data_IF_372937411493
#
_entry.id   IF_372937411493
#
_cell.length_a   1.000
_cell.length_b   1.000
_cell.length_c   1.000
_cell.angle_alpha   90.00
_cell.angle_beta   90.00
_cell.angle_gamma   90.00
#
_symmetry.space_group_name_H-M   'P 1'
#
loop_
_entity.id
_entity.type
_entity.pdbx_description
1 polymer ?
#
# COMPACT_ATOMS: atom_id res chain seq x y z
N UNK A 1 7.78 -11.99 -15.01
CA UNK A 1 8.88 -13.33 -15.08
C UNK A 1 10.41 -12.69 -15.03
N UNK A 2 11.62 -13.46 -15.17
CA UNK A 2 12.90 -13.32 -15.13
C UNK A 2 13.67 -13.92 -15.77
N UNK A 3 13.64 -13.44 -17.11
CA UNK A 3 14.66 -14.52 -17.89
C UNK A 3 16.02 -14.06 -17.72
N UNK A 4 16.75 -15.31 -17.71
CA UNK A 4 18.21 -15.59 -17.86
C UNK A 4 18.88 -16.37 -18.94
N UNK A 5 20.02 -15.94 -19.68
CA UNK A 5 21.00 -16.64 -20.70
C UNK A 5 22.11 -16.10 -20.29
N UNK A 6 23.13 -17.00 -20.86
CA UNK A 6 24.41 -16.66 -20.66
C UNK A 6 24.83 -15.90 -21.96
N UNK A 7 26.11 -14.85 -21.44
CA UNK A 7 26.23 -13.43 -22.50
C UNK A 7 26.78 -13.80 -23.68
N UNK A 8 27.35 -14.78 -24.14
CA UNK A 8 27.71 -15.37 -25.22
C UNK A 8 26.77 -15.91 -26.27
N UNK A 9 25.35 -16.31 -25.59
CA UNK A 9 24.24 -16.82 -26.22
C UNK A 9 22.78 -15.45 -26.43
N UNK A 10 22.37 -15.54 -27.59
CA UNK A 10 20.63 -14.89 -28.14
C UNK A 10 20.26 -15.52 -28.50
N UNK A 11 18.87 -14.89 -28.80
CA UNK A 11 17.62 -15.54 -29.67
C UNK A 11 18.00 -14.59 -30.97
N UNK A 12 17.40 -14.97 -31.49
CA UNK A 12 17.23 -14.77 -33.42
C UNK A 12 15.27 -14.64 -33.24
N UNK A 13 15.30 -13.52 -34.61
CA UNK A 13 14.32 -12.85 -35.06
C UNK A 13 13.36 -13.54 -35.47
N UNK A 14 13.09 -14.98 -35.65
CA UNK A 14 12.26 -15.94 -36.12
C UNK A 14 11.49 -16.71 -35.06
N UNK A 15 10.33 -17.27 -35.42
CA UNK A 15 9.49 -17.49 -34.04
C UNK A 15 10.51 -18.85 -33.31
N UNK A 16 10.79 -19.27 -34.61
CA UNK A 16 11.72 -20.70 -33.35
C UNK A 16 12.93 -20.60 -32.75
N UNK A 17 13.68 -19.46 -32.96
CA UNK A 17 14.58 -18.51 -32.01
C UNK A 17 14.65 -17.54 -30.87
N UNK A 18 13.18 -17.41 -30.46
CA UNK A 18 13.00 -16.94 -29.53
C UNK A 18 12.00 -17.25 -28.42
N UNK A 19 11.69 -16.80 -26.93
CA UNK A 19 11.06 -17.31 -26.14
C UNK A 19 9.54 -17.03 -26.13
N UNK A 20 9.36 -16.44 -26.67
CA UNK A 20 8.15 -15.83 -27.15
C UNK A 20 7.09 -16.09 -28.16
N UNK A 21 8.27 -16.65 -29.42
CA UNK A 21 7.31 -17.96 -30.46
C UNK A 21 6.75 -16.71 -31.40
N UNK A 22 7.34 -15.50 -31.71
CA UNK A 22 6.60 -14.95 -32.57
C UNK A 22 7.72 -14.18 -34.08
N UNK A 23 7.70 -13.57 -34.86
CA UNK A 23 7.93 -12.98 -35.74
C UNK A 23 9.10 -11.32 -35.26
N UNK A 24 9.69 -11.45 -34.61
CA UNK A 24 10.37 -10.30 -33.87
C UNK A 24 10.91 -8.99 -35.07
N UNK A 25 11.02 -9.13 -36.35
CA UNK A 25 11.07 -8.37 -37.26
C UNK A 25 10.24 -7.71 -37.80
N UNK A 26 9.02 -7.98 -37.43
CA UNK A 26 7.95 -7.03 -37.74
C UNK A 26 7.67 -5.98 -36.34
N UNK A 27 7.12 -4.59 -36.65
CA UNK A 27 6.57 -4.25 -35.88
C UNK A 27 4.92 -4.69 -35.12
N UNK A 28 5.67 -4.65 -33.45
CA UNK A 28 4.68 -5.20 -32.52
C UNK A 28 3.60 -4.54 -32.77
N UNK A 29 1.98 -5.23 -32.02
CA UNK A 29 1.32 -4.76 -31.83
C UNK A 29 1.03 -3.50 -30.58
N UNK A 30 0.23 -2.54 -30.11
CA UNK A 30 0.04 -1.93 -28.96
C UNK A 30 -0.19 -3.48 -28.29
N UNK A 31 0.16 -3.03 -26.16
CA UNK A 31 0.37 -4.50 -25.68
C UNK A 31 0.87 -5.61 -25.68
N UNK A 32 1.62 -5.48 -26.84
CA UNK A 32 2.39 -7.06 -27.36
C UNK A 32 2.95 -7.61 -25.65
N UNK A 33 2.97 -8.80 -25.61
CA UNK A 33 3.82 -9.91 -24.73
C UNK A 33 5.10 -9.20 -25.11
N UNK A 34 5.53 -9.65 -26.61
CA UNK A 34 6.69 -9.82 -27.90
C UNK A 34 7.77 -8.33 -27.20
N UNK A 35 7.88 -7.96 -26.61
CA UNK A 35 8.52 -6.44 -26.39
C UNK A 35 9.01 -6.09 -24.47
N UNK A 36 10.33 -5.77 -24.54
CA UNK A 36 10.72 -5.03 -23.15
C UNK A 36 11.49 -3.91 -23.89
N UNK A 37 11.33 -2.72 -22.37
CA UNK A 37 11.92 -1.64 -22.49
C UNK A 37 13.56 -1.98 -22.01
N UNK A 38 14.14 -0.93 -22.68
CA UNK A 38 15.62 -0.85 -22.19
C UNK A 38 16.02 -1.38 -20.40
N UNK A 39 14.92 -0.90 -19.58
CA UNK A 39 14.98 -0.83 -18.18
C UNK A 39 14.41 -1.76 -17.76
N UNK A 40 14.20 -2.93 -18.57
CA UNK A 40 14.06 -4.23 -18.31
C UNK A 40 14.72 -4.86 -18.34
N UNK A 41 15.65 -4.76 -19.27
CA UNK A 41 17.15 -5.69 -19.42
C UNK A 41 18.53 -5.11 -18.47
N UNK A 42 19.23 -6.47 -18.32
CA UNK A 42 20.79 -5.79 -17.74
C UNK A 42 21.39 -6.83 -17.68
N UNK A 43 22.77 -7.03 -17.62
CA UNK A 43 23.71 -7.86 -17.39
C UNK A 43 24.23 -8.57 -15.82
N UNK A 44 23.71 -9.37 -15.09
CA UNK A 44 24.01 -9.22 -13.59
C UNK A 44 25.04 -10.86 -13.05
N UNK A 45 25.51 -11.09 -12.11
CA UNK A 45 25.89 -12.12 -11.73
C UNK A 45 25.21 -13.39 -11.75
N UNK A 46 24.92 -14.63 -12.22
CA UNK A 46 24.11 -15.68 -11.35
C UNK A 46 25.08 -17.42 -11.34
N UNK A 47 25.24 -17.44 -10.21
CA UNK A 47 25.99 -18.71 -9.70
C UNK A 47 27.27 -18.38 -10.66
N UNK A 48 27.98 -17.21 -9.96
CA UNK A 48 29.12 -16.24 -10.22
C UNK A 48 29.70 -16.48 -11.69
N UNK A 49 28.80 -16.81 -12.96
CA UNK A 49 28.58 -16.23 -14.20
C UNK A 49 27.73 -14.85 -14.50
N UNK A 50 28.28 -14.19 -15.22
CA UNK A 50 27.53 -13.36 -16.29
C UNK A 50 26.28 -13.69 -17.00
N UNK A 51 25.17 -13.66 -16.68
CA UNK A 51 23.79 -13.52 -17.55
C UNK A 51 23.59 -12.21 -17.97
N UNK A 52 22.79 -12.31 -19.40
CA UNK A 52 21.67 -11.42 -19.51
C UNK A 52 20.28 -11.73 -18.68
N UNK A 53 19.83 -10.59 -18.19
CA UNK A 53 18.50 -10.50 -17.62
C UNK A 53 17.30 -9.57 -18.26
N UNK A 54 16.46 -10.63 -18.29
CA UNK A 54 15.14 -9.41 -18.36
C UNK A 54 14.04 -9.92 -17.39
N UNK A 55 13.69 -8.62 -16.73
CA UNK A 55 12.60 -8.75 -16.07
C UNK A 55 11.45 -7.72 -16.51
N UNK A 56 10.24 -9.02 -17.22
CA UNK A 56 8.98 -8.42 -17.74
C UNK A 56 8.07 -8.83 -16.88
N UNK A 57 6.73 -8.07 -17.23
CA UNK A 57 5.60 -7.85 -16.60
C UNK A 57 5.29 -9.15 -16.74
N UNK A 58 4.18 -10.27 -16.45
CA UNK A 58 3.38 -11.25 -16.54
C UNK A 58 1.85 -11.24 -17.32
N UNK A 59 1.45 -11.34 -18.09
CA UNK A 59 0.34 -11.41 -18.48
C UNK A 59 -0.38 -11.82 -18.26
N UNK A 60 -0.26 -12.88 -17.65
CA UNK A 60 -1.39 -14.06 -17.25
C UNK A 60 -1.53 -13.50 -15.36
N UNK A 61 -0.51 -12.79 -14.75
CA UNK A 61 -0.89 -12.50 -13.38
C UNK A 61 -2.33 -11.34 -13.45
N UNK A 62 -3.75 -11.96 -12.47
CA UNK A 62 -4.83 -11.35 -12.57
C UNK A 62 -4.41 -9.53 -11.80
N UNK A 63 -3.15 -9.59 -10.77
CA UNK A 63 -3.38 -8.30 -10.69
C UNK A 63 -2.78 -7.33 -11.45
N UNK A 64 -1.83 -7.40 -12.35
CA UNK A 64 -1.30 -6.26 -13.15
C UNK A 64 -1.62 -6.68 -14.64
N UNK A 65 -2.01 -7.61 -15.14
CA UNK A 65 -2.64 -7.71 -16.69
C UNK A 65 -1.45 -7.95 -17.65
N UNK A 66 -0.31 -7.56 -17.28
CA UNK A 66 0.48 -7.33 -18.04
C UNK A 66 1.48 -5.63 -18.03
N UNK A 67 0.67 -5.22 -17.06
CA UNK A 67 1.01 -3.82 -17.04
C UNK A 67 2.35 -4.17 -15.67
N UNK A 68 2.99 -2.90 -16.24
CA UNK A 68 4.54 -2.51 -15.39
C UNK A 68 4.28 -1.12 -14.89
N UNK A 69 4.24 -0.72 -14.04
CA UNK A 69 4.83 0.71 -13.54
C UNK A 69 5.86 1.27 -13.72
N UNK A 70 6.39 2.81 -13.55
CA UNK A 70 7.24 3.16 -14.15
C UNK A 70 8.61 2.41 -13.23
N UNK A 71 8.54 2.28 -11.83
CA UNK A 71 8.87 1.57 -11.02
C UNK A 71 9.40 -0.11 -10.95
N UNK A 72 8.64 -0.71 -11.11
CA UNK A 72 8.26 -2.11 -11.33
C UNK A 72 9.59 -2.51 -12.64
N UNK A 73 8.87 -2.03 -13.96
CA UNK A 73 9.50 -1.75 -15.26
C UNK A 73 10.80 -1.33 -15.16
N UNK A 74 11.56 -1.36 -14.48
CA UNK A 74 13.05 -1.27 -13.96
C UNK A 74 13.60 -1.79 -12.94
N UNK A 75 13.01 -3.13 -12.70
CA UNK A 75 13.76 -3.95 -11.94
C UNK A 75 14.89 -4.22 -12.24
N UNK A 76 15.51 -4.46 -13.74
CA UNK A 76 16.54 -5.31 -14.25
C UNK A 76 17.74 -4.12 -13.94
N UNK A 77 17.38 -2.99 -14.71
CA UNK A 77 18.32 -1.86 -14.27
C UNK A 77 18.90 -1.21 -12.89
N UNK A 78 17.98 -1.46 -12.31
CA UNK A 78 18.40 -1.49 -10.16
C UNK A 78 18.90 -2.45 -10.07
N UNK A 79 19.05 -3.61 -10.92
CA UNK A 79 20.37 -4.77 -10.51
C UNK A 79 21.42 -4.05 -10.55
N UNK A 80 22.89 -4.62 -9.83
CA UNK A 80 23.86 -4.49 -9.97
C UNK A 80 24.36 -5.28 -10.81
N UNK A 81 25.25 -4.23 -11.65
CA UNK A 81 26.35 -4.70 -12.67
C UNK A 81 27.49 -4.19 -13.05
N UNK A 82 28.39 -5.11 -13.12
CA UNK A 82 30.07 -4.37 -13.29
C UNK A 82 30.30 -4.55 -14.88
N UNK A 83 29.19 -5.17 -15.43
CA UNK A 83 29.33 -4.70 -17.04
C UNK A 83 28.87 -3.64 -17.18
N UNK A 84 27.33 -3.83 -17.02
CA UNK A 84 26.76 -2.29 -17.43
C UNK A 84 26.77 -0.69 -16.44
N UNK A 85 27.38 -1.33 -15.64
CA UNK A 85 27.80 0.10 -14.90
C UNK A 85 26.64 0.19 -13.77
N UNK A 86 25.56 -0.55 -13.35
CA UNK A 86 24.37 0.17 -12.59
C UNK A 86 24.71 -0.14 -11.58
N UNK A 87 24.01 0.48 -10.17
CA UNK A 87 24.03 0.34 -8.96
C UNK A 87 25.08 -0.10 -8.00
N UNK A 88 26.08 0.60 -8.88
CA UNK A 88 27.42 0.63 -8.23
C UNK A 88 27.48 0.88 -6.58
N UNK A 89 26.86 1.89 -6.28
CA UNK A 89 26.85 2.24 -4.87
C UNK A 89 25.94 1.14 -3.78
N UNK A 90 26.00 -0.27 -4.18
CA UNK A 90 25.57 -1.09 -3.54
C UNK A 90 26.92 -1.54 -2.63
N UNK A 91 26.32 -1.93 -1.08
CA UNK A 91 27.59 -2.34 0.01
C UNK A 91 27.91 -3.65 -0.66
N UNK A 92 29.00 -4.07 -0.60
CA UNK A 92 29.44 -5.27 -1.09
C UNK A 92 30.16 -5.85 -0.38
N UNK A 93 30.91 -5.59 0.91
CA UNK A 93 31.84 -5.88 2.48
C UNK A 93 31.28 -5.09 3.72
N UNK A 94 31.41 -5.49 4.89
CA UNK A 94 31.36 -4.89 5.90
C UNK A 94 31.93 -3.87 5.99
N UNK A 95 31.47 -2.59 6.68
CA UNK A 95 32.39 -1.43 6.99
C UNK A 95 32.42 -1.11 7.98
N UNK A 96 33.52 -1.27 9.31
CA UNK A 96 34.03 -0.42 9.94
C UNK A 96 34.33 0.94 10.25
N UNK A 97 33.92 1.82 10.91
CA UNK A 97 34.56 3.11 11.54
C UNK A 97 36.03 2.65 12.13
N UNK A 98 37.07 2.78 11.67
CA UNK A 98 38.19 2.59 12.18
C UNK A 98 39.55 3.72 11.64
N UNK A 99 40.22 4.06 12.48
CA UNK A 99 41.66 4.93 11.66
C UNK A 99 41.17 6.06 10.92
N UNK A 100 39.92 6.81 11.79
CA UNK A 100 39.83 8.20 10.93
C UNK A 100 38.01 8.04 9.64
N UNK A 101 37.92 7.04 9.36
CA UNK A 101 37.31 6.71 8.51
C UNK A 101 36.45 5.67 8.52
N UNK A 102 35.71 5.14 7.53
CA UNK A 102 34.86 3.65 7.34
C UNK A 102 36.10 3.17 6.49
N UNK A 103 36.30 1.67 6.67
CA UNK A 103 37.40 0.69 5.99
C UNK A 103 36.63 -0.66 6.18
N UNK A 104 36.71 -1.07 5.01
CA UNK A 104 36.54 -2.76 4.80
C UNK A 104 36.77 -3.14 5.66
N UNK A 105 35.89 -4.70 5.92
CA UNK A 105 36.86 -6.13 6.92
C UNK A 105 35.64 -7.07 6.80
N UNK A 106 36.44 -8.34 7.29
CA UNK A 106 35.81 -9.50 7.12
C UNK A 106 34.25 -9.74 7.89
N UNK A 107 33.22 -10.24 7.65
CA UNK A 107 32.22 -10.46 8.49
C UNK A 107 32.33 -11.21 9.60
N UNK A 108 33.51 -11.53 10.15
CA UNK A 108 34.07 -12.24 11.70
C UNK A 108 34.33 -10.96 12.14
N UNK A 109 35.05 -10.00 11.87
CA UNK A 109 35.47 -9.05 12.44
C UNK A 109 34.24 -8.09 12.20
N UNK A 110 33.64 -7.66 12.07
CA UNK A 110 32.18 -6.64 12.03
C UNK A 110 31.38 -7.63 13.22
N UNK A 111 30.54 -8.84 12.66
CA UNK A 111 30.02 -9.62 13.63
C UNK A 111 30.75 -9.83 15.21
N UNK A 112 31.84 -9.86 15.31
CA UNK A 112 32.78 -10.04 16.72
C UNK A 112 32.39 -8.46 17.19
N UNK A 113 32.81 -7.48 16.37
CA UNK A 113 32.92 -6.24 16.96
C UNK A 113 31.15 -5.91 17.73
N UNK A 114 30.00 -6.24 16.79
CA UNK A 114 28.65 -6.03 17.00
C UNK A 114 28.36 -6.47 18.05
N UNK A 115 28.69 -8.13 17.99
CA UNK A 115 28.47 -8.64 19.14
C UNK A 115 28.93 -8.49 20.75
N UNK A 116 30.10 -8.23 20.49
CA UNK A 116 30.91 -7.64 22.02
C UNK A 116 30.43 -6.29 22.11
N UNK A 117 30.37 -5.73 21.40
CA UNK A 117 29.78 -3.99 21.79
C UNK A 117 28.48 -3.81 22.39
N UNK A 118 27.62 -4.98 21.51
CA UNK A 118 25.92 -5.41 22.37
C UNK A 118 25.69 -6.09 23.64
N UNK A 119 26.50 -6.42 23.51
CA UNK A 119 26.42 -7.78 25.20
C UNK A 119 27.14 -6.98 25.58
N UNK A 120 28.43 -5.73 25.99
CA UNK A 120 28.51 -5.19 26.81
C UNK A 120 27.85 -4.10 27.18
N UNK A 121 27.19 -3.12 26.69
CA UNK A 121 25.94 -2.56 26.73
C UNK A 121 24.37 -2.87 27.01
N UNK A 122 24.34 -4.61 26.86
CA UNK A 122 23.33 -4.54 27.50
C UNK A 122 23.94 -6.17 28.76
N UNK A 123 22.59 -5.79 29.60
CA UNK A 123 22.75 -7.08 31.18
C UNK A 123 21.44 -7.75 30.33
N UNK A 124 21.77 -9.06 30.67
CA UNK A 124 20.63 -10.01 30.23
C UNK A 124 19.56 -9.81 30.88
N UNK A 125 19.56 -9.13 32.09
CA UNK A 125 18.33 -8.88 32.69
C UNK A 125 17.49 -7.13 32.51
N UNK A 126 18.82 -6.70 31.52
CA UNK A 126 18.36 -5.50 31.18
C UNK A 126 18.71 -4.83 30.10
N UNK A 127 17.83 -5.08 28.95
CA UNK A 127 18.28 -5.09 27.42
C UNK A 127 17.86 -3.14 26.86
N UNK A 128 17.08 -2.77 27.76
CA UNK A 128 16.49 -1.55 27.67
C UNK A 128 18.06 -0.45 26.98
N UNK A 129 18.90 -0.83 27.58
CA UNK A 129 19.87 0.40 26.66
C UNK A 129 20.26 -0.34 25.04
N UNK A 130 19.54 -1.26 24.40
CA UNK A 130 19.77 -1.54 23.45
C UNK A 130 18.46 -0.73 22.30
N UNK A 131 18.82 0.27 21.13
CA UNK A 131 17.61 0.74 20.23
C UNK A 131 17.62 -0.19 18.80
N UNK A 132 16.30 -0.20 18.44
CA UNK A 132 16.09 -0.72 17.17
C UNK A 132 15.46 0.21 16.27
N UNK A 133 16.01 -0.05 14.96
CA UNK A 133 14.89 0.36 13.93
C UNK A 133 14.97 -0.72 13.14
N UNK A 134 14.23 -1.12 12.44
CA UNK A 134 13.58 -2.00 11.70
C UNK A 134 12.52 -2.21 10.79
N UNK A 135 12.80 -2.74 9.68
CA UNK A 135 11.42 -3.21 8.79
C UNK A 135 10.76 -4.00 8.99
N UNK A 136 9.42 -4.17 8.81
CA UNK A 136 8.34 -4.54 9.19
C UNK A 136 7.34 -5.37 8.12
N UNK A 137 7.76 -4.61 6.85
CA UNK A 137 6.90 -4.72 5.59
C UNK A 137 7.26 -5.88 4.80
N UNK A 138 6.21 -6.12 3.84
CA UNK A 138 6.44 -7.37 2.29
C UNK A 138 8.02 -6.96 1.38
N UNK A 139 8.21 -7.65 0.46
CA UNK A 139 8.93 -7.47 -0.54
C UNK A 139 10.59 -7.28 -0.74
N UNK A 140 11.03 -6.43 -1.07
CA UNK A 140 12.07 -6.33 -1.14
C UNK A 140 12.75 -5.53 0.25
N UNK A 141 13.82 -6.19 0.85
CA UNK A 141 14.08 -5.41 1.89
C UNK A 141 13.32 -5.84 3.19
N UNK A 142 12.34 -6.77 3.04
CA UNK A 142 11.42 -7.13 4.24
C UNK A 142 11.09 -8.83 4.06
N UNK A 143 9.70 -8.82 4.11
CA UNK A 143 9.41 -10.29 3.57
C UNK A 143 9.21 -11.18 5.08
N UNK A 144 8.65 -12.73 4.93
CA UNK A 144 8.66 -13.66 5.96
C UNK A 144 9.79 -14.01 6.44
N UNK A 145 11.10 -13.82 6.29
CA UNK A 145 11.54 -14.97 6.19
C UNK A 145 12.95 -13.71 7.00
N UNK A 146 12.71 -12.74 7.04
CA UNK A 146 13.61 -11.28 6.96
C UNK A 146 12.85 -10.77 8.15
N UNK A 147 11.91 -10.61 8.31
CA UNK A 147 10.77 -10.02 9.74
C UNK A 147 10.87 -10.98 10.34
N UNK A 148 10.84 -12.57 10.11
CA UNK A 148 10.73 -13.60 11.32
C UNK A 148 12.08 -13.69 12.31
N UNK A 149 13.41 -13.16 10.86
CA UNK A 149 14.74 -13.26 11.50
C UNK A 149 14.82 -12.09 12.79
N UNK A 150 14.90 -10.99 11.93
CA UNK A 150 15.46 -9.86 13.13
C UNK A 150 13.83 -9.96 14.13
N UNK A 151 12.64 -10.12 14.16
CA UNK A 151 11.63 -10.56 14.96
C UNK A 151 12.38 -11.44 16.13
N UNK A 152 12.99 -12.73 15.62
CA UNK A 152 13.34 -13.86 16.48
C UNK A 152 14.64 -13.22 17.35
N UNK A 153 14.96 -12.75 16.74
CA UNK A 153 16.71 -12.03 17.32
C UNK A 153 15.93 -11.16 18.45
N UNK A 154 15.08 -10.07 18.06
CA UNK A 154 14.83 -9.15 19.38
C UNK A 154 13.65 -9.45 20.19
N UNK A 155 13.04 -10.24 20.02
CA UNK A 155 11.68 -10.67 20.55
C UNK A 155 11.64 -12.09 21.33
N UNK A 156 12.30 -12.83 20.76
CA UNK A 156 12.86 -14.68 21.09
C UNK A 156 13.79 -14.64 21.98
N UNK A 157 14.94 -14.33 21.18
CA UNK A 157 15.90 -14.55 22.04
C UNK A 157 16.34 -13.57 22.84
N UNK A 158 16.00 -12.05 22.48
CA UNK A 158 15.80 -11.42 23.66
C UNK A 158 14.74 -10.47 24.05
N UNK A 159 14.58 -9.45 24.94
CA UNK A 159 13.18 -8.67 25.23
C UNK A 159 13.57 -6.97 24.73
N UNK A 160 13.80 -7.10 23.17
CA UNK A 160 13.30 -5.39 23.20
C UNK A 160 12.47 -4.65 23.10
N UNK A 161 12.32 -3.47 24.35
CA UNK A 161 11.04 -2.52 23.95
C UNK A 161 11.36 -1.65 23.47
N UNK A 162 12.89 -0.84 23.36
CA UNK A 162 13.44 0.30 22.53
C UNK A 162 13.38 0.22 21.25
N UNK A 163 12.05 -0.43 20.49
CA UNK A 163 12.13 -0.75 19.27
C UNK A 163 11.52 0.50 18.06
N UNK A 164 11.31 0.73 17.21
CA UNK A 164 10.68 1.46 16.23
C UNK A 164 10.65 1.02 14.84
N UNK A 165 9.53 0.79 14.14
CA UNK A 165 9.28 0.21 12.74
C UNK A 165 9.91 1.70 11.90
N UNK A 166 10.25 1.25 10.80
CA UNK A 166 10.78 1.97 9.28
C UNK A 166 10.47 3.30 8.90
N UNK A 167 8.24 3.49 9.33
CA UNK A 167 7.86 4.22 8.68
C UNK A 167 7.43 4.78 10.16
N UNK A 168 7.50 4.61 11.62
CA UNK A 168 6.71 5.35 12.87
C UNK A 168 7.86 5.20 13.81
N UNK A 169 7.94 6.03 14.50
CA UNK A 169 9.07 6.11 15.85
C UNK A 169 8.55 5.49 17.01
N UNK A 170 7.43 4.14 16.94
CA UNK A 170 7.18 3.50 17.93
C UNK A 170 7.47 1.91 17.46
N UNK A 171 7.05 0.85 18.54
CA UNK A 171 6.54 -0.49 18.00
C UNK A 171 4.84 -0.72 17.98
N UNK A 172 4.18 0.53 17.12
CA UNK A 172 2.40 0.05 16.77
C UNK A 172 2.04 -0.30 15.37
N UNK A 173 0.63 -0.23 15.36
CA UNK A 173 0.08 -0.61 14.34
C UNK A 173 -0.07 0.97 13.80
N UNK A 174 -0.28 1.16 12.29
CA UNK A 174 -0.61 2.45 12.06
C UNK A 174 -2.39 2.44 11.50
N UNK A 175 -2.88 1.07 12.27
CA UNK A 175 -4.51 1.30 12.11
C UNK A 175 -4.97 0.57 13.23
N UNK A 176 -4.67 0.46 14.36
CA UNK A 176 -5.56 0.30 15.61
C UNK A 176 -6.62 0.45 15.61
N UNK A 177 -7.39 1.11 15.45
CA UNK A 177 -8.81 1.48 15.54
C UNK A 177 -9.13 0.57 15.00
N UNK A 178 -9.16 -0.38 13.32
CA UNK A 178 -10.24 -0.83 12.70
C UNK A 178 -9.76 -2.24 13.05
N UNK A 179 -8.62 -2.81 13.67
CA UNK A 179 -8.02 -3.76 14.15
C UNK A 179 -8.99 -4.35 15.77
N UNK A 180 -8.92 -3.25 16.85
CA UNK A 180 -9.40 -2.86 17.89
C UNK A 180 -10.94 -3.17 17.14
N UNK A 181 -11.71 -2.85 16.38
CA UNK A 181 -13.01 -2.83 16.01
C UNK A 181 -13.13 -4.13 15.17
N UNK A 182 -12.40 -5.18 15.36
CA UNK A 182 -12.25 -6.55 14.65
C UNK A 182 -12.45 -6.29 12.76
N UNK A 183 -11.97 -5.81 12.79
CA UNK A 183 -11.73 -5.54 11.18
C UNK A 183 -10.65 -4.83 10.79
N UNK A 184 -10.00 -6.35 10.30
CA UNK A 184 -8.28 -6.22 9.47
C UNK A 184 -8.23 -5.53 8.60
N UNK A 185 -7.43 -4.54 7.93
CA UNK A 185 -6.97 -3.14 7.17
C UNK A 185 -7.35 -4.12 5.76
N UNK A 186 -7.33 -5.18 5.69
CA UNK A 186 -6.89 -5.48 3.89
C UNK A 186 -7.84 -6.56 4.19
N UNK A 187 -9.66 -6.78 4.05
CA UNK A 187 -9.85 -7.29 4.15
C UNK A 187 -11.33 -7.60 2.77
N UNK A 188 -10.84 -7.13 1.98
CA UNK A 188 -11.96 -7.15 0.13
C UNK A 188 -10.23 -7.68 -0.71
N UNK A 189 -10.97 -7.80 -1.58
CA UNK A 189 -10.01 -8.31 -3.15
C UNK A 189 -9.86 -7.14 -3.97
N UNK A 190 -9.19 -7.20 -4.50
CA UNK A 190 -9.10 -6.20 -6.18
C UNK A 190 -10.11 -5.88 -6.81
N UNK A 191 -10.53 -7.42 -6.79
CA UNK A 191 -11.93 -7.50 -7.92
C UNK A 191 -13.25 -6.95 -7.47
N UNK A 192 -13.28 -6.59 -6.17
CA UNK A 192 -14.12 -5.81 -5.54
C UNK A 192 -14.78 -4.00 -6.48
N UNK A 193 -13.18 -3.64 -7.16
CA UNK A 193 -13.09 -2.31 -7.68
C UNK A 193 -14.38 -2.25 -8.34
N UNK A 194 -14.19 -3.57 -9.01
CA UNK A 194 -14.62 -4.20 -10.59
C UNK A 194 -16.55 -4.31 -10.04
N UNK A 195 -17.14 -4.45 -8.99
CA UNK A 195 -18.53 -4.61 -8.64
C UNK A 195 -18.89 -3.70 -7.85
N UNK A 196 -18.64 -2.71 -7.25
CA UNK A 196 -18.74 -1.84 -6.67
C UNK A 196 -19.51 -0.27 -7.34
N UNK A 197 -20.65 0.32 -6.93
CA UNK A 197 -21.21 1.35 -6.84
C UNK A 197 -20.67 2.64 -6.97
N UNK A 198 -19.49 2.24 -6.08
CA UNK A 198 -18.65 3.63 -5.40
C UNK A 198 -17.30 3.59 -4.71
N UNK A 199 -16.58 4.43 -5.45
CA UNK A 199 -14.99 4.08 -5.10
C UNK A 199 -14.21 4.93 -4.45
N UNK A 200 -14.51 5.34 -3.00
CA UNK A 200 -13.92 6.20 -1.97
C UNK A 200 -12.31 6.39 -2.07
N UNK A 201 -11.66 7.14 -2.05
CA UNK A 201 -10.11 7.00 -2.11
C UNK A 201 -10.50 8.34 -0.88
N UNK A 202 -9.60 8.13 0.21
CA UNK A 202 -9.04 8.75 1.30
C UNK A 202 -7.64 8.80 1.29
N UNK A 203 -7.27 10.15 1.05
CA UNK A 203 -5.84 10.25 1.69
C UNK A 203 -5.20 9.59 0.20
N UNK A 204 -5.84 8.94 -1.02
CA UNK A 204 -4.89 8.28 -1.32
C UNK A 204 -4.82 8.52 -3.17
N UNK A 205 -3.68 8.57 -3.66
CA UNK A 205 -3.11 8.96 -4.76
C UNK A 205 -2.88 7.93 -5.41
N UNK A 206 -3.82 6.99 -5.90
CA UNK A 206 -3.77 5.38 -6.35
C UNK A 206 -3.01 5.30 -7.88
N UNK A 207 -3.26 6.37 -8.43
CA UNK A 207 -2.76 6.64 -9.71
C UNK A 207 -0.98 6.74 -9.68
N UNK A 208 -0.70 7.56 -8.91
CA UNK A 208 0.64 7.17 -8.78
C UNK A 208 1.15 6.18 -7.27
N UNK A 209 0.22 6.29 -6.65
CA UNK A 209 1.25 5.11 -5.37
C UNK A 209 0.14 3.51 -5.51
N UNK A 210 -0.07 3.24 -5.86
CA UNK A 210 -1.24 1.84 -6.45
C UNK A 210 -1.09 2.08 -7.90
N UNK A 211 -0.36 2.38 -8.87
CA UNK A 211 -0.55 2.31 -9.61
C UNK A 211 -0.84 1.71 -10.93
N UNK A 212 -0.53 0.20 -10.50
CA UNK A 212 -1.43 -1.25 -11.73
C UNK A 212 -2.92 -1.22 -10.44
N UNK A 213 -3.16 -0.96 -9.63
CA UNK A 213 -3.77 -1.56 -8.90
C UNK A 213 -5.03 -0.83 -9.29
N UNK A 214 -4.90 0.67 -9.57
CA UNK A 214 -5.93 1.60 -9.73
C UNK A 214 -6.32 1.24 -11.74
N UNK A 215 -4.99 0.90 -12.35
CA UNK A 215 -5.24 0.89 -14.18
C UNK A 215 -5.75 -0.22 -14.44
N UNK A 216 -5.82 -1.21 -13.61
CA UNK A 216 -5.82 -2.77 -13.39
C UNK A 216 -7.45 -2.87 -13.62
N UNK A 217 -8.11 -2.47 -12.03
CA UNK A 217 -9.03 -2.63 -11.38
C UNK A 217 -10.11 -1.50 -11.03
N UNK A 218 -9.14 -0.26 -10.37
CA UNK A 218 -10.23 0.44 -10.42
C UNK A 218 -10.93 1.69 -11.62
N UNK A 219 -10.26 1.30 -12.69
CA UNK A 219 -10.45 2.14 -14.07
C UNK A 219 -11.47 1.81 -14.44
N UNK A 220 -11.49 0.32 -14.90
CA UNK A 220 -12.93 -0.78 -15.12
C UNK A 220 -13.52 -0.53 -14.30
N UNK A 221 -13.86 -0.48 -13.12
CA UNK A 221 -14.78 -0.32 -12.84
C UNK A 221 -15.49 0.86 -12.60
N UNK A 222 -14.67 2.09 -12.57
CA UNK A 222 -15.17 3.49 -13.02
C UNK A 222 -15.83 3.14 -14.21
N UNK A 223 -15.29 2.82 -15.50
CA UNK A 223 -16.07 2.58 -16.93
C UNK A 223 -17.02 1.87 -16.75
N UNK A 224 -17.43 1.21 -15.59
CA UNK A 224 -18.89 0.21 -15.70
C UNK A 224 -19.70 1.26 -15.24
N UNK A 225 -19.38 2.37 -14.76
CA UNK A 225 -20.37 3.00 -13.90
C UNK A 225 -20.02 3.46 -12.54
N UNK A 226 -18.94 2.82 -11.53
CA UNK A 226 -19.22 3.09 -10.57
C UNK A 226 -18.84 4.88 -10.24
N UNK A 227 -19.40 5.47 -8.87
CA UNK A 227 -18.96 7.02 -9.03
C UNK A 227 -17.30 6.97 -8.12
N UNK A 228 -17.05 7.73 -8.75
CA UNK A 228 -15.81 8.34 -7.73
C UNK A 228 -15.73 9.58 -6.48
N UNK A 229 -15.88 8.67 -5.37
CA UNK A 229 -15.50 10.03 -4.29
C UNK A 229 -13.86 10.40 -4.13
N UNK A 230 -13.57 11.46 -3.95
CA UNK A 230 -11.76 11.52 -3.82
C UNK A 230 -11.74 12.28 -2.30
N UNK A 231 -11.55 12.02 -1.38
CA UNK A 231 -11.27 12.54 0.16
C UNK A 231 -9.45 13.49 -0.34
N UNK A 232 -9.12 14.49 -0.80
CA UNK A 232 -7.58 14.66 -0.51
C UNK A 232 -7.75 16.36 -0.59
N UNK A 233 -7.08 16.84 0.30
CA UNK A 233 -7.02 18.48 0.03
C UNK A 233 -6.41 18.88 -1.03
N UNK A 234 -5.44 18.07 -1.80
CA UNK A 234 -5.30 18.60 -3.12
C UNK A 234 -5.75 18.08 -4.20
N UNK A 235 -5.70 18.65 -5.26
CA UNK A 235 -6.07 18.14 -6.41
C UNK A 235 -4.93 17.57 -6.76
N UNK A 236 -4.83 16.11 -7.73
CA UNK A 236 -4.06 15.07 -7.88
C UNK A 236 -3.96 14.49 -9.53
N UNK A 237 -3.36 13.78 -9.92
CA UNK A 237 -3.22 13.11 -11.03
C UNK A 237 -4.36 12.00 -11.25
N UNK A 238 -4.37 11.64 -10.09
CA UNK A 238 -5.18 10.60 -9.71
C UNK A 238 -7.03 10.97 -10.04
N UNK A 239 -7.64 12.09 -9.83
CA UNK A 239 -8.46 12.82 -9.43
C UNK A 239 -8.75 12.98 -10.92
N UNK A 240 -7.70 14.16 -11.97
CA UNK A 240 -7.77 14.46 -12.96
C UNK A 240 -8.12 12.78 -13.99
N UNK A 241 -7.55 11.78 -13.77
CA UNK A 241 -7.91 10.40 -14.65
C UNK A 241 -9.36 9.81 -14.20
N UNK A 242 -9.29 9.94 -13.10
CA UNK A 242 -10.71 9.77 -12.67
C UNK A 242 -11.97 10.36 -13.95
N UNK A 243 -11.47 11.41 -13.55
CA UNK A 243 -13.01 12.54 -14.70
C UNK A 243 -11.96 12.34 -15.61
N UNK A 244 -11.61 12.06 -16.32
CA UNK A 244 -11.29 11.05 -17.90
C UNK A 244 -11.93 10.23 -18.02
N UNK A 245 -11.91 8.97 -17.61
CA UNK A 245 -12.49 8.10 -17.52
C UNK A 245 -14.32 7.62 -16.61
N UNK A 246 -14.21 8.80 -15.89
CA UNK A 246 -15.89 9.06 -15.41
C UNK A 246 -16.72 9.47 -16.18
N UNK A 247 -16.04 11.19 -16.40
CA UNK A 247 -16.65 12.11 -16.73
C UNK A 247 -16.97 12.83 -15.36
N UNK A 248 -16.46 14.02 -15.11
CA UNK A 248 -16.57 15.32 -13.64
C UNK A 248 -17.80 15.15 -13.22
N UNK A 249 -18.85 14.95 -13.50
CA UNK A 249 -20.01 14.77 -12.83
C UNK A 249 -20.50 13.27 -12.34
N UNK A 250 -19.08 12.20 -12.54
CA UNK A 250 -19.17 10.79 -11.86
C UNK A 250 -18.12 11.19 -10.67
N UNK A 251 -17.32 12.58 -10.30
CA UNK A 251 -16.34 12.38 -9.90
C UNK A 251 -16.39 13.34 -8.80
N UNK A 252 -16.34 13.55 -7.53
CA UNK A 252 -16.84 13.88 -6.20
C UNK A 252 -15.47 14.59 -5.53
N UNK A 253 -14.66 15.50 -5.92
CA UNK A 253 -13.34 16.15 -5.16
C UNK A 253 -13.78 16.59 -4.26
N UNK A 254 -13.85 15.94 -2.55
CA UNK A 254 -13.78 16.71 -1.50
C UNK A 254 -12.55 17.50 -0.95
N UNK A 255 -12.52 18.58 -1.43
CA UNK A 255 -10.81 18.92 -0.88
C UNK A 255 -11.26 19.67 0.18
N UNK A 256 -11.00 18.85 1.19
CA UNK A 256 -11.00 19.49 2.59
C UNK A 256 -9.58 20.07 3.19
N UNK A 257 -10.11 20.65 3.85
CA UNK A 257 -8.89 21.16 5.12
C UNK A 257 -8.14 20.35 5.36
N UNK A 258 -7.26 20.69 5.73
CA UNK A 258 -5.88 19.62 6.01
C UNK A 258 -6.20 18.76 7.37
N UNK A 259 -6.25 17.19 7.57
CA UNK A 259 -6.36 17.11 8.91
C UNK A 259 -8.28 17.25 9.23
N UNK A 260 -9.15 17.31 8.67
CA UNK A 260 -10.47 17.50 8.98
C UNK A 260 -11.25 16.24 8.40
N UNK A 261 -10.63 14.90 8.27
CA UNK A 261 -11.16 13.77 7.86
C UNK A 261 -12.32 13.28 8.47
N UNK A 262 -12.28 13.33 9.99
CA UNK A 262 -13.30 13.18 11.15
C UNK A 262 -14.43 13.45 11.16
N UNK A 263 -14.28 14.91 10.96
CA UNK A 263 -15.45 15.93 11.07
C UNK A 263 -16.64 15.18 9.66
N UNK A 264 -15.69 15.51 8.50
CA UNK A 264 -16.59 14.83 7.66
C UNK A 264 -16.86 13.18 7.70
N UNK A 265 -16.05 12.27 8.13
CA UNK A 265 -17.11 11.30 8.27
C UNK A 265 -17.87 11.36 9.80
N UNK A 266 -18.19 11.95 10.32
CA UNK A 266 -19.00 11.76 11.42
C UNK A 266 -19.79 12.60 11.01
N UNK A 267 -20.43 13.32 9.86
CA UNK A 267 -20.93 14.06 9.32
C UNK A 267 -22.09 13.35 8.27
N UNK A 268 -21.19 12.16 7.38
CA UNK A 268 -21.56 11.49 6.83
C UNK A 268 -22.16 10.17 7.34
N UNK A 269 -21.45 10.14 8.44
CA UNK A 269 -22.48 8.55 9.71
C UNK A 269 -23.32 9.19 9.72
N UNK A 270 -23.32 10.51 10.43
CA UNK A 270 -24.98 10.92 11.10
C UNK A 270 -25.70 11.16 10.46
N UNK A 271 -25.52 11.48 8.81
CA UNK A 271 -26.60 11.67 8.01
C UNK A 271 -27.16 10.55 7.29
N UNK A 272 -26.03 9.26 6.62
CA UNK A 272 -26.25 7.93 6.72
C UNK A 272 -27.23 7.41 7.51
N UNK A 273 -27.12 7.49 8.97
CA UNK A 273 -27.78 7.09 9.69
C UNK A 273 -29.25 7.83 9.80
N UNK A 274 -29.11 9.10 10.40
CA UNK A 274 -30.65 9.69 10.14
C UNK A 274 -31.58 9.32 9.24
N UNK A 275 -31.04 9.04 7.74
CA UNK A 275 -32.07 8.58 6.79
C UNK A 275 -32.17 7.45 6.91
N UNK A 276 -31.77 6.60 7.67
CA UNK A 276 -31.84 4.78 7.49
C UNK A 276 -31.08 4.03 6.47
N UNK A 277 -29.73 4.39 6.23
CA UNK A 277 -29.54 3.97 5.04
C UNK A 277 -28.20 2.95 5.23
N UNK A 278 -28.97 2.17 5.96
CA UNK A 278 -27.86 1.34 7.16
C UNK A 278 -28.72 -0.01 6.65
N UNK A 279 -27.56 -0.63 6.74
CA UNK A 279 -27.75 -2.70 7.32
C UNK A 279 -28.21 -3.34 8.58
N UNK A 280 -29.31 -2.65 9.02
CA UNK A 280 -30.24 -3.04 10.24
C UNK A 280 -29.92 -4.29 10.71
N UNK A 281 -30.03 -5.47 9.64
CA UNK A 281 -29.94 -6.77 9.59
C UNK A 281 -28.19 -7.06 10.32
N UNK A 282 -27.36 -6.85 9.47
CA UNK A 282 -26.01 -6.75 9.46
C UNK A 282 -25.45 -5.93 11.06
N UNK A 283 -25.95 -4.91 11.54
CA UNK A 283 -25.74 -3.93 12.51
C UNK A 283 -26.16 -5.18 13.55
N UNK A 284 -28.00 -5.60 13.73
CA UNK A 284 -28.17 -6.24 14.45
C UNK A 284 -27.47 -7.86 15.10
N UNK A 285 -26.67 -8.63 13.86
CA UNK A 285 -26.15 -9.88 13.85
C UNK A 285 -24.87 -10.02 13.68
N UNK A 286 -23.89 -8.66 13.56
CA UNK A 286 -22.37 -8.86 13.61
C UNK A 286 -21.72 -7.96 14.31
N UNK A 287 -22.85 -7.03 14.92
CA UNK A 287 -21.86 -5.29 15.88
C UNK A 287 -21.96 -5.66 17.11
N UNK A 288 -21.20 -5.06 18.13
CA UNK A 288 -21.75 -5.02 19.48
C UNK A 288 -23.06 -4.43 19.83
N UNK A 289 -23.41 -4.85 20.44
CA UNK A 289 -25.62 -4.24 20.99
C UNK A 289 -25.56 -3.79 21.77
N UNK A 290 -24.48 -3.74 22.90
CA UNK A 290 -24.69 -2.98 24.06
C UNK A 290 -23.67 -3.16 25.38
N UNK A 291 -22.69 -3.80 24.82
CA UNK A 291 -21.72 -3.44 26.02
C UNK A 291 -20.57 -2.28 25.51
N UNK A 292 -20.12 -1.88 26.20
CA UNK A 292 -18.89 -0.30 25.88
C UNK A 292 -17.87 -0.66 26.85
N UNK A 293 -16.82 -0.52 25.75
CA UNK A 293 -15.13 -0.80 26.31
C UNK A 293 -14.82 -0.12 26.79
N UNK A 294 -14.03 -0.30 28.25
CA UNK A 294 -13.56 0.66 28.91
C UNK A 294 -12.01 1.40 28.29
N UNK A 295 -12.54 3.31 27.72
CA UNK A 295 -11.64 3.69 27.23
C UNK A 295 -9.75 3.45 27.85
N UNK A 296 -9.09 3.50 27.55
CA UNK A 296 -7.89 3.10 28.18
C UNK A 296 -7.29 4.14 28.62
N UNK A 297 -7.73 4.90 28.62
CA UNK A 297 -7.17 6.29 30.23
C UNK A 297 -7.72 7.45 29.22
N UNK A 298 -7.64 8.83 30.16
CA UNK A 298 -7.94 9.83 30.12
C UNK A 298 -7.25 10.62 28.55
N UNK A 299 -6.15 10.33 28.03
CA UNK A 299 -5.43 10.76 27.24
C UNK A 299 -6.18 9.91 25.51
N UNK A 300 -6.51 8.62 25.91
CA UNK A 300 -7.43 8.07 24.96
C UNK A 300 -8.60 7.47 25.21
N UNK A 301 -9.53 8.56 24.87
CA UNK A 301 -10.74 8.49 25.73
C UNK A 301 -12.11 8.00 24.59
N UNK A 302 -11.24 7.42 23.46
CA UNK A 302 -12.21 7.03 22.57
C UNK A 302 -12.86 5.58 22.77
N UNK A 303 -13.72 4.88 23.59
CA UNK A 303 -14.35 3.91 23.60
C UNK A 303 -15.06 2.75 22.76
N UNK A 304 -14.70 1.54 22.51
CA UNK A 304 -15.64 1.03 21.29
C UNK A 304 -17.45 0.63 22.30
N UNK A 305 -17.87 0.91 21.49
CA UNK A 305 -19.67 0.49 21.95
C UNK A 305 -20.36 0.46 20.32
N UNK A 306 -21.89 0.49 20.73
CA UNK A 306 -22.25 -0.35 19.68
C UNK A 306 -22.78 1.30 18.66
N UNK A 307 -24.03 0.80 18.06
CA UNK A 307 -23.79 1.53 16.18
C UNK A 307 -24.58 2.43 17.29
N UNK A 308 -25.74 2.68 18.30
CA UNK A 308 -26.28 3.66 18.65
C UNK A 308 -25.05 4.78 19.36
N UNK A 309 -24.34 4.01 20.65
CA UNK A 309 -23.25 5.08 21.24
C UNK A 309 -22.79 5.65 20.22
N UNK A 310 -22.26 4.99 19.29
CA UNK A 310 -21.33 5.52 18.18
C UNK A 310 -21.59 7.13 17.43
N UNK A 311 -23.30 6.48 17.11
CA UNK A 311 -24.37 7.45 17.05
C UNK A 311 -24.30 9.10 17.46
N UNK A 312 -24.29 8.84 18.77
CA UNK A 312 -24.58 9.79 19.72
C UNK A 312 -23.14 10.16 20.12
N UNK A 313 -21.95 9.51 20.11
CA UNK A 313 -20.46 10.20 20.23
C UNK A 313 -20.33 11.13 18.52
N UNK A 314 -20.45 10.99 17.82
CA UNK A 314 -19.91 10.97 16.57
C UNK A 314 -20.95 12.38 15.79
N UNK A 315 -22.00 12.38 16.69
CA UNK A 315 -22.93 13.39 15.49
C UNK A 315 -22.25 14.59 15.73
N UNK A 316 -22.57 14.89 14.50
CA UNK A 316 -21.80 16.11 13.79
C UNK A 316 -23.11 16.77 12.61
N UNK A 317 -23.85 17.80 12.14
CA UNK A 317 -24.25 18.40 11.30
C UNK A 317 -23.52 18.56 10.44
N UNK A 318 -24.46 18.57 9.08
CA UNK A 318 -23.60 18.78 7.67
C UNK A 318 -23.11 20.27 7.69
N UNK A 319 -23.82 21.52 7.96
CA UNK A 319 -23.39 22.56 8.18
C UNK A 319 -22.14 22.54 8.64
N UNK A 320 -22.05 22.19 10.21
CA UNK A 320 -20.66 22.29 10.91
C UNK A 320 -19.50 21.17 10.43
N UNK A 321 -19.40 20.44 9.97
CA UNK A 321 -18.79 19.87 8.90
C UNK A 321 -18.29 20.69 7.85
N UNK A 322 -19.39 21.23 6.76
CA UNK A 322 -18.66 21.72 5.57
C UNK A 322 -17.97 23.05 6.58
N UNK A 323 -18.18 23.57 7.35
CA UNK A 323 -17.75 24.96 7.83
C UNK A 323 -16.09 24.51 8.19
N UNK A 324 -16.11 23.14 9.19
CA UNK A 324 -14.65 22.89 9.36
C UNK A 324 -13.62 21.96 8.01
N UNK A 325 -14.35 21.75 7.51
CA UNK A 325 -13.38 20.94 6.14
C UNK A 325 -13.46 21.73 5.10
N UNK A 326 -14.38 23.03 5.23
CA UNK A 326 -14.04 23.78 3.81
C UNK A 326 -14.94 23.80 2.43
N UNK A 327 -15.68 22.46 2.66
CA UNK A 327 -16.13 22.03 1.59
C UNK A 327 -17.84 22.48 1.55
N UNK A 328 -18.39 22.81 0.74
CA UNK A 328 -20.11 22.91 0.57
C UNK A 328 -21.11 21.77 0.83
N UNK A 329 -21.94 22.32 1.80
CA UNK A 329 -22.64 21.35 2.61
C UNK A 329 -23.50 20.20 1.81
N UNK A 330 -23.56 20.82 -0.01
CA UNK A 330 -24.30 19.55 -0.96
C UNK A 330 -23.07 18.67 -1.52
N UNK A 331 -21.80 18.93 -1.76
CA UNK A 331 -20.55 18.32 -1.19
C UNK A 331 -20.90 16.81 -0.66
N UNK A 332 -20.79 17.40 0.34
CA UNK A 332 -21.20 16.28 1.71
C UNK A 332 -22.31 15.39 1.79
N UNK A 333 -23.68 16.15 1.22
CA UNK A 333 -25.15 15.49 1.86
C UNK A 333 -24.77 14.33 0.31
N UNK A 334 -23.70 14.88 -1.26
CA UNK A 334 -23.86 14.06 -2.33
C UNK A 334 -22.84 13.20 -1.82
N UNK A 335 -22.47 13.47 -0.92
CA UNK A 335 -21.20 11.91 -0.79
C UNK A 335 -22.15 10.73 -0.07
N UNK A 336 -22.96 11.28 1.19
CA UNK A 336 -23.59 10.22 1.80
C UNK A 336 -23.95 9.65 0.80
N UNK A 337 -25.27 10.59 0.01
CA UNK A 337 -26.37 9.78 -1.43
C UNK A 337 -25.38 8.75 -1.87
N UNK A 338 -24.03 9.30 -2.31
CA UNK A 338 -23.47 8.29 -3.90
C UNK A 338 -23.10 6.99 -2.23
N UNK A 339 -22.39 6.90 -1.02
CA UNK A 339 -22.52 5.73 -0.51
C UNK A 339 -23.17 4.79 -0.33
N UNK A 340 -24.38 5.54 0.03
CA UNK A 340 -25.36 4.32 0.78
C UNK A 340 -27.21 4.41 0.49
N UNK A 341 -27.91 5.55 0.04
CA UNK A 341 -28.48 5.93 -0.68
C UNK A 341 -29.37 4.56 -1.34
N UNK A 342 -30.21 4.04 -0.77
CA UNK A 342 -30.57 2.61 -1.92
C UNK A 342 -30.80 3.22 -3.35
N UNK A 343 -30.75 2.09 -4.04
CA UNK A 343 -31.44 2.30 -5.59
C UNK A 343 -32.42 2.31 -5.06
N UNK A 344 -33.46 2.77 -6.73
CA UNK A 344 -34.52 2.57 -6.93
C UNK A 344 -35.29 1.53 -6.40
N UNK A 345 -35.02 0.13 -6.55
CA UNK A 345 -35.05 -1.14 -6.23
C UNK A 345 -35.08 -1.21 -4.85
N UNK A 346 -34.47 -0.63 -4.09
CA UNK A 346 -34.45 -0.99 -2.91
C UNK A 346 -33.27 -1.26 -2.16
N UNK A 347 -32.42 -1.98 -3.75
CA UNK A 347 -31.06 -2.57 -2.81
C UNK A 347 -30.48 -1.79 -2.39
N UNK A 348 -29.31 -2.19 -2.00
CA UNK A 348 -28.13 -1.31 -0.88
C UNK A 348 -27.40 -0.94 -1.96
N UNK A 349 -25.99 0.38 -1.86
CA UNK A 349 -25.22 0.47 -2.88
C UNK A 349 -23.68 -0.20 -1.93
N UNK A 350 -23.00 -0.59 -2.92
CA UNK A 350 -21.76 -1.34 -2.66
C UNK A 350 -21.02 -0.28 -2.88
N UNK A 351 -20.00 0.09 -1.65
CA UNK A 351 -18.84 1.24 -1.18
C UNK A 351 -17.77 0.39 -1.19
N UNK A 352 -16.61 0.55 -1.64
CA UNK A 352 -15.18 0.17 -1.51
C UNK A 352 -14.55 1.76 -0.98
N UNK A 353 -13.81 1.32 -0.19
CA UNK A 353 -12.67 2.23 0.64
C UNK A 353 -11.04 1.93 0.22
N UNK A 354 -10.53 2.75 -0.91
CA UNK A 354 -9.01 3.07 -0.49
C UNK A 354 -8.28 3.84 -0.13
N UNK A 355 -7.70 3.71 0.93
CA UNK A 355 -6.55 4.72 1.74
C UNK A 355 -4.90 4.36 1.90
#
# INVERSE_FOLDING_TARGET
HAYTWPVNKQGGTDPSANVIGVNLAEQQPAETEAWYSPSMYNIIKQNGKDVHLVIKPDKECSVNSGLGSVRGARMAENRRSDITGTQQQRLEEPLVWRYGTWQPTSWEDALDLVARVTARVIDKDKEDDLFVSMFDHGGSAGGYENTWGTGKLYFESMKVKHCRIHNRPAYNSEVHSTRDMGIDELNYAYEDYGLTDTIMLIGANSLETQTNLFLNHMVPGIRKGAKVIVVDPRRTVTINACEVEAGKDNVLHLAINSGTDLALFNALFTHIADNGWIDKDFIANSTIGGDVAVALDAAHPAPLGSFEMARAECKLSIQEAAKICGVPEDAIVKAAEWIAKPKDDGSRRKCVTAY
#
